data_IF_594167801912
#
_entry.id   IF_594167801912
#
_cell.length_a   1.000
_cell.length_b   1.000
_cell.length_c   1.000
_cell.angle_alpha   90.00
_cell.angle_beta   90.00
_cell.angle_gamma   90.00
#
_symmetry.space_group_name_H-M   'P 1'
#
loop_
_entity.id
_entity.type
_entity.pdbx_description
1 polymer ?
#
# COMPACT_ATOMS: atom_id res chain seq x y z
N UNK A 1 -19.43 24.06 4.69
CA UNK A 1 -19.41 25.38 4.83
C UNK A 1 -18.28 25.83 4.25
N UNK A 2 -17.76 26.62 3.63
CA UNK A 2 -16.98 27.19 2.93
C UNK A 2 -16.70 28.24 4.22
N UNK A 3 -15.28 27.60 4.69
CA UNK A 3 -14.38 28.90 5.93
C UNK A 3 -13.30 29.56 5.06
N UNK A 4 -13.05 30.45 5.14
CA UNK A 4 -11.76 31.35 4.89
C UNK A 4 -10.77 31.04 5.78
N UNK A 5 -9.60 31.03 5.34
CA UNK A 5 -8.30 30.99 6.40
C UNK A 5 -7.57 32.13 5.88
N UNK A 6 -7.32 33.00 7.31
CA UNK A 6 -6.26 34.38 7.34
C UNK A 6 -4.57 33.52 7.61
N UNK A 7 -4.15 33.67 6.59
CA UNK A 7 -2.65 33.67 6.73
C UNK A 7 -1.84 35.38 6.45
N UNK A 8 -1.61 36.03 7.08
CA UNK A 8 -0.66 36.87 7.25
C UNK A 8 -1.56 38.05 6.49
N UNK A 9 -2.67 38.70 6.40
CA UNK A 9 -3.72 39.32 5.98
C UNK A 9 -4.21 38.99 4.88
N UNK A 10 -3.75 38.13 4.22
CA UNK A 10 -4.57 37.63 2.33
C UNK A 10 -5.60 36.32 3.02
N UNK A 11 -6.73 36.89 2.59
CA UNK A 11 -7.82 35.96 2.72
C UNK A 11 -7.44 34.79 1.85
N UNK A 12 -7.65 33.82 2.17
CA UNK A 12 -7.96 32.80 0.91
C UNK A 12 -9.28 32.26 0.91
N UNK A 13 -10.11 32.85 -0.07
CA UNK A 13 -11.33 32.73 0.13
C UNK A 13 -11.85 31.44 -0.43
N UNK A 14 -12.42 29.93 0.42
CA UNK A 14 -12.67 28.49 0.44
C UNK A 14 -11.77 27.94 0.70
N UNK A 15 -12.43 26.95 1.00
CA UNK A 15 -11.86 25.52 1.33
C UNK A 15 -11.80 25.05 -0.23
N UNK A 16 -10.89 24.96 -0.83
CA UNK A 16 -11.10 24.35 -2.36
C UNK A 16 -10.90 22.95 -2.62
N UNK A 17 -12.19 22.20 -1.87
CA UNK A 17 -12.54 20.89 -1.35
C UNK A 17 -13.66 20.85 -2.89
N UNK A 18 -13.34 19.89 -3.38
CA UNK A 18 -14.70 19.07 -4.34
C UNK A 18 -15.13 18.16 -3.20
N UNK A 19 -17.08 18.02 -3.62
CA UNK A 19 -17.27 17.20 -3.42
C UNK A 19 -17.71 17.37 -1.40
N UNK A 20 -18.17 16.90 -1.01
CA UNK A 20 -19.08 16.60 0.35
C UNK A 20 -18.50 16.40 1.42
N UNK A 21 -18.53 16.70 2.96
CA UNK A 21 -18.26 16.30 3.86
C UNK A 21 -16.90 16.20 4.12
N UNK A 22 -16.32 16.88 3.22
CA UNK A 22 -14.38 16.90 3.57
C UNK A 22 -13.91 18.11 4.32
N UNK A 23 -12.77 18.11 4.96
CA UNK A 23 -12.42 18.80 6.13
C UNK A 23 -10.84 19.28 5.88
N UNK A 24 -10.02 20.20 5.68
CA UNK A 24 -8.61 20.33 5.38
C UNK A 24 -9.06 20.95 3.85
N UNK A 25 -8.11 21.19 3.50
CA UNK A 25 -7.53 21.41 1.78
C UNK A 25 -7.32 20.98 0.41
N UNK A 26 -7.51 21.30 -0.84
CA UNK A 26 -7.88 20.86 -1.78
C UNK A 26 -7.86 19.53 -1.96
N UNK A 27 -9.14 18.69 -1.15
CA UNK A 27 -9.43 17.33 -1.43
C UNK A 27 -10.59 17.06 -2.66
N UNK A 28 -10.81 16.45 -3.49
CA UNK A 28 -11.76 15.84 -3.94
C UNK A 28 -12.26 14.44 -3.99
N UNK A 29 -13.63 14.74 -4.16
CA UNK A 29 -14.39 13.61 -3.74
C UNK A 29 -15.02 13.81 -2.16
N UNK A 30 -15.97 12.95 -1.87
CA UNK A 30 -16.47 12.51 -0.68
C UNK A 30 -15.94 12.49 0.50
N UNK A 31 -15.93 13.15 1.92
CA UNK A 31 -15.61 12.62 3.00
C UNK A 31 -14.15 12.10 3.50
N UNK A 32 -13.33 13.20 3.08
CA UNK A 32 -11.65 13.37 3.25
C UNK A 32 -11.17 14.22 4.30
N UNK A 33 -10.49 13.78 5.24
CA UNK A 33 -9.58 14.79 5.94
C UNK A 33 -8.40 15.06 5.49
N UNK A 34 -7.88 16.03 5.60
CA UNK A 34 -6.24 15.82 5.31
C UNK A 34 -6.22 17.44 4.27
N UNK A 35 -5.44 16.75 3.47
CA UNK A 35 -4.23 17.42 2.63
C UNK A 35 -4.38 17.20 0.84
N UNK A 36 -4.76 17.71 -0.27
CA UNK A 36 -4.63 17.31 -1.32
C UNK A 36 -5.26 15.43 -1.94
N UNK A 37 -6.30 14.85 -1.28
CA UNK A 37 -6.37 13.45 -1.81
C UNK A 37 -7.95 14.08 -2.64
N UNK A 38 -7.30 13.06 -3.83
CA UNK A 38 -8.42 12.79 -4.74
C UNK A 38 -8.67 11.31 -5.09
N UNK A 39 -8.63 10.15 -4.36
CA UNK A 39 -9.11 9.20 -4.49
C UNK A 39 -10.64 8.81 -5.39
N UNK A 40 -11.00 8.67 -6.24
CA UNK A 40 -12.16 8.57 -6.16
C UNK A 40 -13.34 8.45 -5.93
N UNK A 41 -12.71 7.00 -4.21
CA UNK A 41 -13.77 6.37 -4.00
C UNK A 41 -13.62 7.14 -2.59
N UNK A 42 -13.72 8.46 -2.45
CA UNK A 42 -12.71 9.33 -1.45
C UNK A 42 -12.85 8.54 0.28
N UNK A 43 -13.34 9.41 1.12
CA UNK A 43 -13.25 8.57 2.61
C UNK A 43 -11.41 8.23 2.82
N UNK A 44 -10.68 9.27 2.60
CA UNK A 44 -9.54 9.14 2.96
C UNK A 44 -8.87 10.38 3.91
N UNK A 45 -7.76 9.86 4.74
CA UNK A 45 -7.39 10.33 5.69
C UNK A 45 -5.56 10.62 5.39
N UNK A 46 -5.59 11.91 6.08
CA UNK A 46 -4.33 12.40 5.92
C UNK A 46 -4.04 13.09 4.26
N UNK A 47 -2.73 12.77 3.76
CA UNK A 47 -2.40 13.82 2.56
C UNK A 47 -1.39 12.86 1.52
N UNK A 48 -2.32 13.41 0.25
CA UNK A 48 -1.66 13.01 -1.29
C UNK A 48 -2.62 11.78 -1.73
N UNK A 49 -2.90 11.18 -0.92
CA UNK A 49 -4.23 9.97 -1.35
C UNK A 49 -4.55 10.27 -2.57
N UNK A 50 -4.64 9.29 -3.16
CA UNK A 50 -5.02 9.30 -4.97
C UNK A 50 -5.47 7.42 -5.50
N UNK A 51 -5.90 7.15 -6.69
CA UNK A 51 -6.29 6.34 -6.76
C UNK A 51 -7.82 6.05 -7.09
N UNK A 52 -8.15 4.66 -8.11
CA UNK A 52 -9.95 4.90 -7.89
C UNK A 52 -10.15 4.53 -6.71
N UNK A 53 -9.74 3.81 -5.88
CA UNK A 53 -10.79 3.36 -4.26
C UNK A 53 -10.92 4.73 -3.64
N UNK A 54 -11.04 4.27 -2.28
CA UNK A 54 -11.39 4.93 -1.14
C UNK A 54 -10.68 4.63 -0.29
N UNK A 55 -10.97 5.24 1.41
CA UNK A 55 -10.14 4.51 2.91
C UNK A 55 -8.93 4.27 2.84
N UNK A 56 -7.92 5.81 2.07
CA UNK A 56 -6.57 5.66 2.43
C UNK A 56 -6.40 6.28 3.62
N UNK A 57 -5.28 5.93 4.47
CA UNK A 57 -4.58 6.89 5.66
C UNK A 57 -3.44 6.72 5.67
N UNK A 58 -3.07 8.03 5.70
CA UNK A 58 -1.31 8.07 5.34
C UNK A 58 -1.25 9.08 4.34
N UNK A 59 -0.33 8.90 3.60
CA UNK A 59 0.62 10.05 2.52
C UNK A 59 1.08 8.96 1.56
N UNK A 60 0.07 9.68 0.33
CA UNK A 60 0.43 9.60 -1.15
C UNK A 60 0.23 7.63 -1.17
N UNK A 61 -1.02 7.39 -0.68
CA UNK A 61 -1.46 5.76 -1.29
C UNK A 61 -1.74 5.91 -2.50
N UNK A 62 -1.76 5.09 -3.11
CA UNK A 62 -2.57 5.80 -4.76
C UNK A 62 -2.99 4.08 -5.80
N UNK A 63 -3.13 2.80 -4.61
CA UNK A 63 -3.74 1.54 -4.81
C UNK A 63 -4.61 2.08 -5.11
N UNK A 64 -5.52 1.26 -6.31
CA UNK A 64 -6.54 1.15 -7.55
C UNK A 64 -7.91 0.53 -6.44
N UNK A 65 -7.87 -0.25 -5.68
CA UNK A 65 -8.56 -0.78 -4.77
C UNK A 65 -9.17 -0.06 -3.70
N UNK A 66 -7.74 0.78 -3.18
CA UNK A 66 -8.23 1.84 -1.67
C UNK A 66 -7.65 0.44 -0.73
N UNK A 67 -8.00 1.61 0.57
CA UNK A 67 -8.06 0.44 1.48
C UNK A 67 -6.75 0.65 2.17
N UNK A 68 -5.65 1.39 1.77
CA UNK A 68 -4.21 0.95 1.91
C UNK A 68 -3.68 2.42 2.90
N UNK A 69 -3.07 1.52 3.98
CA UNK A 69 -2.40 2.11 4.88
C UNK A 69 -0.65 2.58 4.95
N UNK A 70 -0.08 4.37 5.30
CA UNK A 70 1.01 4.21 5.59
C UNK A 70 1.32 5.41 4.41
N UNK A 71 2.61 4.90 3.74
CA UNK A 71 2.90 5.34 2.51
C UNK A 71 3.18 4.73 1.92
N UNK A 72 2.97 5.93 0.57
CA UNK A 72 3.25 5.48 -0.93
C UNK A 72 3.36 3.87 -1.39
N UNK A 73 2.09 3.51 -0.73
CA UNK A 73 1.48 2.24 -1.24
C UNK A 73 0.99 2.65 -2.55
N UNK A 74 1.24 1.57 -4.04
CA UNK A 74 0.32 1.78 -5.45
C UNK A 74 1.02 0.45 -6.07
N UNK A 75 -0.47 0.71 -6.89
CA UNK A 75 -0.62 -0.44 -7.63
C UNK A 75 -2.14 -1.06 -8.09
N UNK A 76 -2.40 -2.11 -8.73
CA UNK A 76 -3.73 -2.18 -9.28
C UNK A 76 -4.49 -3.37 -8.04
N UNK A 77 -3.78 -3.18 -6.73
CA UNK A 77 -4.33 -3.68 -5.24
C UNK A 77 -5.07 -3.18 -4.88
N UNK A 78 -5.21 -3.60 -3.27
CA UNK A 78 -5.76 -3.16 -2.24
C UNK A 78 -5.75 -3.47 -0.45
N UNK A 79 -5.29 -2.32 -0.10
CA UNK A 79 -5.51 -3.02 1.56
C UNK A 79 -3.99 -4.07 2.16
N UNK A 80 -3.47 -2.60 1.54
CA UNK A 80 -1.34 -2.71 2.03
C UNK A 80 -1.10 -1.73 2.67
N UNK A 81 -0.59 -1.98 3.89
CA UNK A 81 -0.48 -1.61 5.09
C UNK A 81 1.67 -1.26 5.23
N UNK A 82 2.02 0.17 5.51
CA UNK A 82 3.83 0.42 5.37
C UNK A 82 3.76 0.89 4.71
N UNK A 83 5.28 0.56 3.85
CA UNK A 83 5.67 1.87 3.08
C UNK A 83 5.93 1.65 1.41
N UNK A 84 5.51 1.75 0.42
CA UNK A 84 5.93 1.40 -0.77
C UNK A 84 5.86 -0.13 -1.10
N UNK A 85 5.02 -0.62 -0.51
CA UNK A 85 3.61 -2.13 -1.50
C UNK A 85 3.26 -1.97 -2.51
N UNK A 86 3.47 -2.72 -3.50
CA UNK A 86 2.40 -2.88 -4.81
C UNK A 86 1.80 -4.18 -4.44
N UNK A 87 0.57 -4.06 -4.98
CA UNK A 87 -0.31 -5.39 -5.19
C UNK A 87 -1.43 -5.40 -3.97
N UNK A 88 -1.90 -6.17 -3.72
CA UNK A 88 -3.30 -6.50 -2.48
C UNK A 88 -2.11 -7.46 -1.17
N UNK A 89 -3.00 -6.68 0.14
CA UNK A 89 -3.02 -7.18 0.86
C UNK A 89 -1.19 -7.17 1.48
N UNK A 90 -0.73 -6.12 1.34
CA UNK A 90 0.81 -6.82 1.80
C UNK A 90 1.27 -5.93 3.04
N UNK A 91 2.05 -6.19 3.61
CA UNK A 91 2.19 -5.63 5.11
C UNK A 91 3.81 -5.66 5.27
N UNK A 92 3.97 -4.04 5.62
CA UNK A 92 5.77 -3.62 5.38
C UNK A 92 6.10 -2.98 4.61
N UNK A 93 6.95 -3.30 4.02
CA UNK A 93 8.25 -2.27 3.16
C UNK A 93 8.45 -3.08 2.05
N UNK A 94 8.46 -2.53 0.56
CA UNK A 94 8.69 -2.49 -0.26
C UNK A 94 8.00 -4.42 -1.00
N UNK A 95 7.03 -4.76 -0.14
CA UNK A 95 6.67 -5.84 -0.70
C UNK A 95 5.86 -5.92 -2.18
N UNK A 96 6.10 -6.68 -3.29
CA UNK A 96 4.90 -6.69 -4.35
C UNK A 96 4.62 -8.33 -4.54
N UNK A 97 2.69 -7.63 -5.11
CA UNK A 97 2.50 -9.20 -4.93
C UNK A 97 1.00 -9.35 -4.36
N UNK A 98 1.27 -10.44 -3.52
CA UNK A 98 -0.41 -10.65 -2.99
C UNK A 98 -0.03 -10.90 -0.96
N UNK A 99 -0.79 -10.59 -0.38
CA UNK A 99 -0.48 -10.88 1.01
C UNK A 99 0.83 -11.43 1.86
N UNK A 100 1.92 -10.68 1.25
CA UNK A 100 3.02 -10.79 1.43
C UNK A 100 3.66 -10.02 2.97
N UNK A 101 4.26 -10.49 3.80
CA UNK A 101 4.55 -9.55 5.46
C UNK A 101 5.80 -9.81 5.65
N UNK A 102 6.74 -8.30 5.67
CA UNK A 102 7.39 -7.88 5.86
C UNK A 102 8.76 -7.16 4.78
N UNK A 103 9.45 -7.52 4.49
CA UNK A 103 10.51 -6.33 4.14
C UNK A 103 10.87 -6.80 2.61
N UNK A 104 10.97 -6.37 1.35
CA UNK A 104 11.20 -6.69 -0.18
C UNK A 104 10.60 -8.27 -0.36
N UNK A 105 9.68 -8.55 0.15
CA UNK A 105 9.00 -9.83 -0.47
C UNK A 105 8.12 -9.44 -1.87
N UNK A 106 8.61 -10.68 -2.93
CA UNK A 106 8.03 -10.25 -4.49
C UNK A 106 7.55 -11.53 -4.49
N UNK A 107 5.97 -12.15 -4.64
CA UNK A 107 5.67 -13.07 -5.08
C UNK A 107 3.62 -13.28 -4.24
N UNK A 108 3.77 -14.10 -3.53
CA UNK A 108 2.52 -14.12 -2.53
C UNK A 108 2.69 -14.92 -1.88
N UNK A 109 2.02 -14.67 -0.35
CA UNK A 109 2.38 -15.02 1.15
C UNK A 109 3.25 -15.42 1.89
N UNK A 110 3.92 -14.62 1.52
CA UNK A 110 5.39 -14.45 1.94
C UNK A 110 5.65 -13.69 3.02
N UNK A 111 6.82 -14.43 3.71
CA UNK A 111 6.60 -13.82 5.07
C UNK A 111 8.50 -13.49 5.54
N UNK A 112 8.71 -12.35 6.02
CA UNK A 112 9.94 -12.10 6.41
C UNK A 112 10.40 -11.38 5.87
N UNK A 113 12.49 -11.64 5.03
CA UNK A 113 12.70 -10.75 4.26
C UNK A 113 13.27 -11.36 2.74
N UNK A 114 12.95 -10.74 1.91
CA UNK A 114 13.94 -10.94 0.90
C UNK A 114 13.14 -12.26 -0.46
N UNK A 115 12.18 -12.41 0.15
CA UNK A 115 11.59 -14.19 -0.15
C UNK A 115 10.74 -13.78 -1.61
N UNK A 116 11.40 -14.67 -2.89
CA UNK A 116 10.52 -14.26 -3.66
C UNK A 116 10.67 -15.69 -4.22
N UNK A 117 9.27 -15.83 -4.94
CA UNK A 117 8.37 -17.03 -5.41
C UNK A 117 8.32 -16.79 -7.04
N UNK A 118 8.28 -17.71 -7.89
CA UNK A 118 8.40 -17.95 -9.02
C UNK A 118 6.55 -17.40 -9.51
N UNK A 119 6.18 -15.98 -9.81
CA UNK A 119 5.13 -14.95 -10.20
C UNK A 119 4.44 -15.79 -11.47
N UNK A 120 3.71 -16.98 -11.51
CA UNK A 120 2.81 -17.24 -12.28
C UNK A 120 1.16 -17.92 -11.85
N UNK A 121 0.79 -17.38 -11.01
CA UNK A 121 -0.66 -16.66 -11.03
C UNK A 121 -1.59 -17.82 -10.31
N UNK A 122 -1.42 -19.34 -10.30
CA UNK A 122 -2.08 -19.95 -9.48
C UNK A 122 -1.58 -21.34 -8.90
N UNK A 123 -1.28 -21.21 -7.71
CA UNK A 123 -1.10 -21.96 -6.45
C UNK A 123 0.49 -22.36 -5.96
N UNK A 124 0.38 -21.73 -5.16
CA UNK A 124 1.75 -22.02 -3.96
C UNK A 124 3.17 -20.99 -3.68
N UNK A 125 2.55 -20.03 -3.19
CA UNK A 125 2.29 -19.80 -1.76
C UNK A 125 3.76 -19.96 -0.72
N UNK A 126 4.01 -18.97 0.48
CA UNK A 126 4.62 -18.91 1.44
C UNK A 126 5.92 -19.33 1.66
N UNK A 127 7.07 -18.49 1.27
CA UNK A 127 8.58 -18.62 1.73
C UNK A 127 8.13 -17.96 2.77
N UNK A 128 8.62 -18.39 3.80
CA UNK A 128 9.30 -18.16 4.95
C UNK A 128 10.85 -17.74 5.48
N UNK A 129 11.18 -16.62 6.34
CA UNK A 129 12.69 -16.29 6.58
C UNK A 129 12.89 -15.24 5.27
N UNK A 130 14.34 -16.31 4.74
CA UNK A 130 15.45 -14.83 4.45
C UNK A 130 15.77 -15.42 2.72
N UNK A 131 15.94 -14.75 1.78
CA UNK A 131 16.13 -14.57 0.54
C UNK A 131 15.90 -15.99 0.03
N UNK A 132 14.82 -16.59 0.24
CA UNK A 132 14.40 -17.72 -0.41
C UNK A 132 13.62 -17.19 -1.60
N UNK A 133 14.10 -18.27 -2.59
CA UNK A 133 13.96 -18.41 -3.99
C UNK A 133 12.64 -19.33 -4.79
N UNK A 134 12.70 -20.31 -4.13
CA UNK A 134 11.75 -21.04 -4.15
C UNK A 134 10.14 -21.27 -4.14
N UNK A 135 9.47 -22.25 -3.58
CA UNK A 135 8.07 -21.97 -3.29
C UNK A 135 8.30 -23.07 -1.83
N UNK A 136 7.42 -22.39 -1.00
CA UNK A 136 6.95 -23.43 0.17
C UNK A 136 8.07 -23.97 0.86
N UNK A 137 8.85 -22.65 1.11
CA UNK A 137 10.61 -22.66 1.49
C UNK A 137 10.32 -22.15 2.92
N UNK A 138 11.31 -22.57 4.10
CA UNK A 138 11.32 -22.18 5.24
C UNK A 138 13.15 -22.12 5.66
N UNK A 139 13.21 -21.12 6.13
CA UNK A 139 15.07 -20.70 6.53
C UNK A 139 15.64 -19.72 5.81
N UNK A 140 16.71 -19.80 5.15
CA UNK A 140 17.09 -18.94 4.78
C UNK A 140 17.81 -19.57 3.39
N UNK A 141 18.09 -18.87 2.41
CA UNK A 141 18.84 -18.88 0.54
C UNK A 141 18.42 -20.22 0.26
N UNK A 142 17.26 -21.14 0.19
CA UNK A 142 16.41 -22.07 0.03
C UNK A 142 16.39 -21.30 -2.09
N UNK A 143 16.81 -22.43 -3.13
CA UNK A 143 16.57 -22.12 -4.30
C UNK A 143 15.55 -22.77 -4.78
N UNK A 144 15.43 -24.26 -4.30
CA UNK A 144 14.16 -25.08 -4.45
C UNK A 144 13.14 -25.57 -3.59
N UNK A 145 12.01 -25.64 -4.40
CA UNK A 145 10.62 -25.60 -3.39
C UNK A 145 10.98 -26.81 -2.15
N UNK A 146 10.09 -26.45 -1.64
CA UNK A 146 9.38 -27.27 -0.48
C UNK A 146 10.87 -27.57 0.50
N UNK A 147 11.94 -27.06 0.82
CA UNK A 147 12.83 -26.44 1.29
C UNK A 147 12.28 -26.05 2.89
N UNK A 148 13.85 -26.52 3.53
CA UNK A 148 13.96 -26.24 5.05
C UNK A 148 15.72 -25.81 5.28
N UNK A 149 15.67 -24.98 6.06
CA UNK A 149 16.80 -24.99 6.60
C UNK A 149 17.77 -24.23 5.99
N UNK A 150 18.71 -23.64 5.18
CA UNK A 150 19.80 -23.16 4.83
C UNK A 150 20.20 -23.46 3.54
N UNK A 151 20.49 -22.63 1.99
CA UNK A 151 21.68 -22.56 1.45
C UNK A 151 20.88 -24.15 0.41
N UNK A 152 19.93 -24.63 0.32
CA UNK A 152 19.27 -25.80 -0.18
C UNK A 152 19.36 -25.26 -1.83
N UNK A 153 19.77 -25.88 -2.51
CA UNK A 153 19.94 -25.99 -4.31
C UNK A 153 18.61 -25.91 -4.54
N UNK A 154 18.29 -25.67 -5.91
CA UNK A 154 17.14 -26.16 -6.43
C UNK A 154 17.25 -27.41 -7.30
#
# INVERSE_FOLDING_TARGET
>A
MNGSVLIGGVEICGNVNSGTGNSGFFNSSDDNSGFGNSSSGGHNSGAANSGSGGYNAGFGNSNTGGGSTGYFNYGDGSLSAGIFNTGTHNAGLLNSGLENIGFFNSGAYDSGWDNSGNSGQVKGLGNSGFGNSGTSSSGGFNAGSGQSGFFNPA
#
